data_IF_401920374467
#
_entry.id   IF_401920374467
#
_cell.length_a   1.000
_cell.length_b   1.000
_cell.length_c   1.000
_cell.angle_alpha   90.00
_cell.angle_beta   90.00
_cell.angle_gamma   90.00
#
_symmetry.space_group_name_H-M   'P 1'
#
loop_
_entity.id
_entity.type
_entity.pdbx_description
1 polymer ?
#
# COMPACT_ATOMS: atom_id res chain seq x y z
N UNK A 1 4.78 -10.21 28.45
CA UNK A 1 3.96 -10.67 28.96
C UNK A 1 2.44 -11.08 27.93
N UNK A 2 2.09 -11.93 28.06
CA UNK A 2 0.04 -12.44 27.17
C UNK A 2 -0.89 -11.91 28.15
N UNK A 3 -1.56 -11.61 27.27
CA UNK A 3 -2.92 -11.17 27.66
C UNK A 3 -4.55 -12.44 26.97
N UNK A 4 -3.51 -13.45 25.97
CA UNK A 4 -4.20 -14.23 25.23
C UNK A 4 -5.57 -14.98 26.09
N UNK A 5 -5.74 -15.29 27.33
CA UNK A 5 -6.37 -16.05 27.63
C UNK A 5 -7.61 -15.24 28.27
N UNK A 6 -7.54 -13.51 28.08
CA UNK A 6 -8.79 -13.09 28.42
C UNK A 6 -9.57 -12.46 26.86
N UNK A 7 -8.69 -13.28 25.88
CA UNK A 7 -9.79 -12.43 24.68
C UNK A 7 -9.90 -11.22 24.56
N UNK A 8 -11.08 -11.26 23.85
CA UNK A 8 -11.68 -9.36 23.38
C UNK A 8 -11.88 -8.71 24.61
N UNK A 9 -11.92 -9.31 25.91
CA UNK A 9 -11.89 -8.44 27.38
C UNK A 9 -10.64 -7.60 27.35
N UNK A 10 -9.52 -8.92 27.36
CA UNK A 10 -7.98 -8.33 27.86
C UNK A 10 -7.41 -7.25 26.75
N UNK A 11 -8.15 -6.98 25.41
CA UNK A 11 -7.55 -6.62 24.44
C UNK A 11 -8.30 -4.92 24.67
N UNK A 12 -9.61 -5.25 24.51
CA UNK A 12 -10.67 -3.96 25.84
C UNK A 12 -9.50 -3.30 27.25
N UNK A 13 -9.22 -3.90 27.84
CA UNK A 13 -8.74 -3.47 28.99
C UNK A 13 -7.53 -3.07 29.00
N UNK A 14 -6.32 -2.96 27.90
CA UNK A 14 -5.32 -2.84 27.01
C UNK A 14 -6.06 -1.74 26.29
N UNK A 15 -6.47 -1.09 26.13
CA UNK A 15 -6.66 0.07 25.25
C UNK A 15 -7.48 0.87 26.31
N UNK A 16 -7.90 0.64 27.62
CA UNK A 16 -7.64 1.36 28.93
C UNK A 16 -6.62 1.51 29.74
N UNK A 17 -5.86 1.22 29.78
CA UNK A 17 -4.49 0.81 30.52
C UNK A 17 -3.17 2.09 30.20
N UNK A 18 -4.38 3.09 30.18
CA UNK A 18 -3.17 4.24 30.32
C UNK A 18 -2.28 4.78 31.48
N UNK A 19 -1.17 4.77 31.26
CA UNK A 19 -0.02 4.95 32.42
C UNK A 19 0.25 3.51 32.84
N UNK A 20 0.22 2.79 32.36
CA UNK A 20 0.55 1.13 32.15
C UNK A 20 1.28 0.50 30.71
N UNK A 21 0.25 1.59 29.70
CA UNK A 21 1.27 0.96 28.46
C UNK A 21 1.13 2.67 27.80
N UNK A 22 2.36 2.87 27.21
CA UNK A 22 2.50 3.74 26.49
C UNK A 22 2.16 3.87 24.65
N UNK A 23 1.95 2.84 24.65
CA UNK A 23 1.60 2.99 22.85
C UNK A 23 0.87 1.30 22.53
N UNK A 24 0.17 1.53 21.62
CA UNK A 24 -0.87 0.52 21.38
C UNK A 24 -0.34 0.13 19.63
N UNK A 25 0.21 -1.00 18.71
CA UNK A 25 0.22 -1.11 17.71
C UNK A 25 -0.92 -2.29 17.71
N UNK A 26 -2.02 -2.01 17.19
CA UNK A 26 -2.92 -3.28 16.52
C UNK A 26 -2.47 -3.68 15.40
N UNK A 27 -2.38 -5.23 15.31
CA UNK A 27 -2.21 -5.87 14.43
C UNK A 27 -3.59 -6.85 13.69
N UNK A 28 -4.13 -6.94 12.37
CA UNK A 28 -4.77 -8.17 12.64
C UNK A 28 -6.11 -7.18 11.12
N UNK A 29 -7.10 -7.46 11.04
CA UNK A 29 -8.34 -7.45 10.20
C UNK A 29 -8.89 -5.74 10.45
N UNK A 30 -8.89 -5.02 9.61
CA UNK A 30 -9.43 -3.61 9.01
C UNK A 30 -10.45 -3.37 10.47
N UNK A 31 -11.16 -4.51 10.86
CA UNK A 31 -12.58 -4.22 12.25
C UNK A 31 -11.63 -3.81 13.03
N UNK A 32 -10.80 -4.66 14.12
CA UNK A 32 -9.91 -4.83 15.07
C UNK A 32 -8.92 -3.20 15.00
N UNK A 33 -8.55 -3.02 13.81
CA UNK A 33 -7.83 -1.97 14.02
C UNK A 33 -8.43 -0.73 14.01
N UNK A 34 -9.54 -0.35 13.10
CA UNK A 34 -10.72 0.62 13.34
C UNK A 34 -11.03 0.91 14.86
N UNK A 35 -11.42 -0.40 15.66
CA UNK A 35 -11.79 -0.86 17.04
C UNK A 35 -10.97 0.22 17.80
N UNK A 36 -9.79 -0.47 17.56
CA UNK A 36 -8.86 0.29 18.93
C UNK A 36 -8.56 1.55 18.64
N UNK A 37 -8.07 2.07 17.44
CA UNK A 37 -8.09 3.52 16.69
C UNK A 37 -9.30 4.26 17.48
N UNK A 38 -10.57 3.90 17.37
CA UNK A 38 -11.38 4.48 18.00
C UNK A 38 -11.97 4.70 19.44
N UNK A 39 -11.56 3.45 20.24
CA UNK A 39 -11.88 3.46 21.86
C UNK A 39 -10.87 3.34 22.79
N UNK A 40 -9.53 3.45 21.94
CA UNK A 40 -7.93 3.65 22.72
C UNK A 40 -7.81 4.47 23.50
N UNK A 41 -7.79 4.45 24.60
CA UNK A 41 -7.20 5.86 25.54
C UNK A 41 -5.09 6.07 25.79
N UNK A 42 -5.06 5.12 25.59
CA UNK A 42 -3.45 4.59 25.36
C UNK A 42 -3.44 5.21 23.40
N UNK A 43 -2.35 6.14 23.46
CA UNK A 43 -1.97 6.30 22.08
C UNK A 43 -1.28 4.83 21.04
N UNK A 44 -1.88 5.00 19.67
CA UNK A 44 -2.07 3.87 18.84
C UNK A 44 -1.28 4.59 17.93
N UNK A 45 -0.09 3.61 17.38
CA UNK A 45 0.02 3.74 15.94
C UNK A 45 -0.46 2.49 14.94
N UNK A 46 -1.28 3.15 14.07
CA UNK A 46 -2.08 2.40 13.40
C UNK A 46 -1.38 1.73 12.29
N UNK A 47 -2.14 0.93 12.05
CA UNK A 47 -1.06 -0.28 10.40
C UNK A 47 -2.07 -0.43 9.85
N UNK A 48 -2.06 0.34 8.74
CA UNK A 48 -3.25 0.39 7.79
C UNK A 48 -3.10 -0.89 6.62
N UNK A 49 -4.65 -1.05 5.94
CA UNK A 49 -4.92 -2.41 5.30
C UNK A 49 -4.02 -1.62 3.79
N UNK A 50 -4.03 -2.34 3.17
CA UNK A 50 -2.99 -1.85 1.81
C UNK A 50 -3.55 -2.39 0.62
N UNK A 51 -4.75 -1.17 -0.01
CA UNK A 51 -5.06 -1.33 -1.67
C UNK A 51 -4.17 -0.30 -2.28
N UNK A 52 -3.38 -0.68 -2.98
CA UNK A 52 -1.62 -0.62 -3.60
C UNK A 52 -2.01 -0.74 -4.84
N UNK A 53 -1.94 0.43 -5.46
CA UNK A 53 -2.02 0.67 -7.00
C UNK A 53 -0.44 1.02 -7.52
N UNK A 54 -0.34 0.65 -8.89
CA UNK A 54 0.54 0.79 -9.90
C UNK A 54 0.48 1.69 -10.72
N UNK A 55 1.07 2.63 -11.26
CA UNK A 55 0.68 3.60 -12.36
C UNK A 55 1.86 3.02 -13.22
N UNK A 56 1.26 2.86 -14.75
CA UNK A 56 1.97 2.50 -15.80
C UNK A 56 2.25 3.80 -16.85
N UNK A 57 3.01 4.66 -16.49
CA UNK A 57 2.68 5.91 -17.41
C UNK A 57 3.22 5.74 -19.00
N UNK A 58 2.79 6.82 -19.56
CA UNK A 58 3.20 6.97 -21.37
C UNK A 58 4.70 6.80 -21.31
N UNK A 59 5.28 7.12 -20.35
CA UNK A 59 6.92 6.80 -20.98
C UNK A 59 7.42 5.40 -20.28
N UNK A 60 6.58 4.79 -19.50
CA UNK A 60 6.84 3.65 -19.05
C UNK A 60 7.60 2.63 -20.11
N UNK A 61 8.79 1.85 -19.09
CA UNK A 61 9.54 0.74 -19.97
C UNK A 61 8.52 -0.01 -19.21
N UNK A 62 7.68 -1.16 -20.39
CA UNK A 62 7.00 -1.81 -20.80
C UNK A 62 7.39 -3.31 -20.15
N UNK A 63 8.80 -3.44 -21.41
CA UNK A 63 9.35 -4.45 -20.54
C UNK A 63 10.16 -4.69 -18.60
N UNK A 64 10.37 -3.64 -18.00
CA UNK A 64 10.41 -3.49 -16.90
C UNK A 64 9.05 -3.43 -16.05
N UNK A 65 8.07 -3.27 -16.62
CA UNK A 65 6.70 -3.36 -15.65
C UNK A 65 6.07 -4.91 -15.85
N UNK A 66 6.47 -5.44 -16.54
CA UNK A 66 5.76 -6.79 -16.04
C UNK A 66 5.96 -7.35 -15.15
N UNK A 67 7.73 -7.62 -15.17
CA UNK A 67 8.08 -8.57 -13.83
C UNK A 67 7.75 -7.88 -12.58
N UNK A 68 7.83 -6.33 -12.37
CA UNK A 68 7.32 -5.30 -11.48
C UNK A 68 5.61 -5.84 -10.84
N UNK A 69 5.06 -5.72 -11.64
CA UNK A 69 3.33 -6.30 -11.94
C UNK A 69 3.39 -7.03 -11.30
N UNK A 70 3.84 -8.73 -11.77
CA UNK A 70 3.96 -10.10 -11.49
C UNK A 70 4.27 -10.16 -10.19
N UNK A 71 5.66 -9.69 -9.86
CA UNK A 71 6.23 -10.23 -8.46
C UNK A 71 5.22 -9.25 -7.24
N UNK A 72 4.90 -7.73 -7.98
CA UNK A 72 3.97 -7.22 -6.49
C UNK A 72 2.70 -7.62 -6.54
N UNK A 73 2.05 -8.27 -7.06
CA UNK A 73 0.42 -8.80 -7.16
C UNK A 73 1.14 -10.82 -6.51
N UNK A 74 1.67 -11.43 -7.04
CA UNK A 74 2.11 -12.69 -7.26
C UNK A 74 3.01 -13.54 -6.83
N UNK A 75 3.57 -12.82 -5.37
CA UNK A 75 5.01 -13.00 -4.75
C UNK A 75 4.01 -13.43 -3.57
N UNK A 76 3.39 -12.96 -2.65
CA UNK A 76 2.67 -13.32 -1.74
C UNK A 76 1.30 -11.92 -1.69
N UNK A 77 0.17 -12.63 -2.16
CA UNK A 77 -0.82 -12.03 -2.04
C UNK A 77 -1.48 -11.38 -0.80
N UNK A 78 -1.64 -12.08 0.11
CA UNK A 78 -2.28 -11.50 1.11
C UNK A 78 -1.77 -10.58 2.50
N UNK A 79 -0.69 -9.78 1.52
CA UNK A 79 0.07 -8.78 2.58
C UNK A 79 -0.50 -7.19 2.13
N UNK A 80 -0.42 -6.52 2.72
CA UNK A 80 -0.53 -5.10 2.36
C UNK A 80 0.17 -4.52 1.70
N UNK A 81 1.19 -4.85 1.29
CA UNK A 81 2.09 -4.61 0.42
C UNK A 81 1.38 -4.87 -1.38
N UNK A 82 1.08 -5.74 -1.46
CA UNK A 82 0.57 -6.61 -2.70
C UNK A 82 0.24 -5.43 -3.75
N UNK A 83 0.40 -5.47 -4.80
CA UNK A 83 -0.30 -4.47 -5.54
C UNK A 83 -2.17 -5.28 -5.75
N UNK A 84 -2.89 -4.34 -6.23
CA UNK A 84 -4.31 -4.57 -5.76
C UNK A 84 -5.32 -3.78 -6.81
N UNK A 85 -4.34 -2.78 -7.59
CA UNK A 85 -4.68 -1.96 -8.67
C UNK A 85 -3.82 -1.46 -9.67
N UNK A 86 -3.93 -1.39 -10.93
CA UNK A 86 -2.90 -1.28 -12.05
C UNK A 86 -3.83 -0.24 -13.48
N UNK A 87 -2.97 0.95 -12.86
CA UNK A 87 -3.64 1.87 -13.56
C UNK A 87 -2.65 1.99 -14.66
N UNK A 88 -3.14 2.10 -16.41
CA UNK A 88 -2.57 2.39 -17.39
C UNK A 88 -2.63 3.60 -18.14
N UNK A 89 -1.65 4.45 -18.19
CA UNK A 89 -1.70 5.58 -19.35
C UNK A 89 -2.74 5.07 -20.45
N UNK A 90 -3.28 5.87 -21.19
CA UNK A 90 -4.49 5.46 -22.12
C UNK A 90 -3.20 4.95 -23.67
N UNK A 91 -1.40 6.25 -23.70
CA UNK A 91 -1.28 6.05 -24.75
C UNK A 91 -0.29 4.74 -24.59
N UNK A 92 -0.48 4.06 -24.06
CA UNK A 92 0.42 2.48 -23.96
C UNK A 92 -0.76 1.04 -23.84
N UNK A 93 -1.95 1.54 -23.12
CA UNK A 93 -2.73 0.82 -23.10
C UNK A 93 -2.87 -0.55 -23.99
N UNK A 94 -2.93 -0.13 -25.14
CA UNK A 94 -3.20 -0.74 -26.26
C UNK A 94 -2.26 -2.36 -26.59
N UNK A 95 -0.55 -1.36 -26.49
CA UNK A 95 0.86 -1.84 -26.38
C UNK A 95 0.87 -3.14 -25.16
N UNK A 96 0.62 -2.35 -24.16
CA UNK A 96 0.75 -3.37 -22.81
C UNK A 96 -0.16 -4.03 -22.21
N UNK A 97 -1.48 -3.81 -22.35
CA UNK A 97 -2.45 -4.94 -21.73
C UNK A 97 -2.39 -6.04 -21.97
N UNK A 98 -2.78 -6.04 -23.12
CA UNK A 98 -2.39 -7.53 -23.91
C UNK A 98 -1.16 -8.76 -22.71
N UNK A 99 0.10 -7.94 -23.20
CA UNK A 99 1.03 -8.73 -22.53
C UNK A 99 1.20 -8.34 -21.31
N UNK A 100 0.51 -7.26 -20.39
CA UNK A 100 0.41 -7.70 -19.02
C UNK A 100 -0.72 -8.88 -18.54
N UNK A 101 -2.16 -8.78 -18.97
CA UNK A 101 -2.80 -9.43 -18.99
C UNK A 101 -2.69 -11.39 -19.00
N UNK A 102 -1.77 -11.71 -20.07
CA UNK A 102 -1.24 -12.91 -20.47
C UNK A 102 -0.52 -13.41 -19.33
N UNK A 103 0.56 -12.35 -18.98
CA UNK A 103 1.71 -12.67 -17.68
C UNK A 103 0.91 -12.81 -16.79
N UNK A 104 -0.44 -12.38 -15.65
CA UNK A 104 -1.44 -11.75 -14.95
C UNK A 104 -1.89 -13.57 -14.85
N UNK A 105 -2.41 -13.78 -16.52
CA UNK A 105 -3.13 -14.85 -16.55
C UNK A 105 -2.45 -15.98 -16.25
N UNK A 106 -1.18 -16.07 -16.55
CA UNK A 106 0.28 -17.34 -16.69
C UNK A 106 0.08 -17.93 -14.78
N UNK A 107 -0.29 -16.99 -13.88
CA UNK A 107 -0.25 -16.95 -12.76
C UNK A 107 -1.46 -16.75 -11.74
N UNK A 108 -3.03 -17.30 -12.75
CA UNK A 108 -3.80 -17.42 -12.23
C UNK A 108 -4.62 -16.09 -11.32
N UNK A 109 -3.94 -15.07 -12.33
CA UNK A 109 -4.58 -13.43 -11.61
C UNK A 109 -6.15 -13.42 -12.19
N UNK A 110 -7.35 -13.60 -11.34
CA UNK A 110 -8.24 -12.88 -12.22
C UNK A 110 -8.01 -11.19 -12.21
N UNK A 111 -8.52 -10.70 -13.50
CA UNK A 111 -8.62 -9.16 -13.49
C UNK A 111 -9.89 -8.40 -13.41
N UNK A 112 -10.36 -7.51 -12.94
CA UNK A 112 -11.37 -6.52 -12.68
C UNK A 112 -10.94 -5.20 -12.88
N UNK A 113 -11.67 -5.32 -15.07
CA UNK A 113 -11.71 -4.59 -15.73
C UNK A 113 -12.31 -3.47 -16.11
N UNK A 114 -11.94 -1.89 -15.95
CA UNK A 114 -12.67 -0.66 -16.38
C UNK A 114 -13.30 -1.48 -18.06
N UNK A 115 -14.27 -0.49 -18.26
CA UNK A 115 -14.90 -0.68 -19.71
C UNK A 115 -13.59 -0.63 -20.67
N UNK A 116 -13.04 0.25 -21.17
CA UNK A 116 -11.69 0.46 -21.86
C UNK A 116 -10.76 -0.68 -21.84
N UNK A 117 -10.35 -0.93 -20.41
CA UNK A 117 -9.41 -1.77 -20.48
C UNK A 117 -10.00 -3.26 -20.93
N UNK A 118 -11.21 -3.75 -20.09
CA UNK A 118 -12.01 -4.89 -20.84
C UNK A 118 -11.99 -5.28 -21.99
N UNK A 119 -12.15 -4.42 -22.88
CA UNK A 119 -12.05 -4.35 -24.39
C UNK A 119 -11.03 -4.73 -25.09
N UNK A 120 -9.72 -4.18 -24.57
CA UNK A 120 -8.62 -4.08 -25.14
C UNK A 120 -7.95 -5.34 -24.53
N UNK A 121 -8.29 -6.48 -23.57
CA UNK A 121 -7.86 -7.23 -23.21
C UNK A 121 -8.68 -8.72 -23.33
N UNK A 122 -10.12 -8.00 -24.01
CA UNK A 122 -10.98 -9.11 -24.65
C UNK A 122 -10.30 -9.33 -26.25
N UNK A 123 -10.57 -8.10 -26.84
CA UNK A 123 -9.68 -8.14 -27.83
C UNK A 123 -8.76 -9.10 -28.40
N UNK A 124 -7.45 -9.65 -27.33
CA UNK A 124 -6.35 -10.06 -27.34
C UNK A 124 -6.30 -11.83 -27.29
N UNK A 125 -8.03 -12.10 -26.63
CA UNK A 125 -8.23 -13.61 -26.89
C UNK A 125 -7.76 -14.56 -25.87
N UNK A 126 -7.17 -13.84 -24.65
CA UNK A 126 -6.00 -14.60 -23.88
C UNK A 126 -6.66 -15.94 -23.24
N UNK A 127 -6.35 -16.88 -23.57
CA UNK A 127 -6.53 -18.31 -23.12
C UNK A 127 -6.36 -18.26 -21.60
N UNK A 128 -7.90 -19.20 -20.92
CA UNK A 128 -7.84 -19.20 -19.65
C UNK A 128 -7.96 -18.14 -18.56
N UNK A 129 -8.32 -16.84 -19.42
CA UNK A 129 -8.07 -15.82 -18.23
C UNK A 129 -9.30 -15.70 -17.53
N UNK A 130 -9.56 -15.01 -16.20
CA UNK A 130 -10.47 -15.09 -15.79
C UNK A 130 -10.99 -13.62 -15.54
N UNK A 131 -11.44 -13.01 -16.38
CA UNK A 131 -11.96 -11.44 -16.57
C UNK A 131 -13.59 -10.95 -16.00
N UNK A 132 -13.77 -9.72 -15.95
CA UNK A 132 -15.03 -9.10 -15.34
C UNK A 132 -14.83 -7.77 -15.47
N UNK A 133 -16.10 -7.16 -15.38
CA UNK A 133 -16.02 -5.76 -15.65
C UNK A 133 -15.96 -5.37 -14.33
N UNK A 134 -14.90 -4.10 -14.21
CA UNK A 134 -14.98 -3.57 -12.52
C UNK A 134 -16.15 -2.49 -12.02
N UNK A 135 -16.64 -2.70 -10.76
CA UNK A 135 -17.42 -2.01 -10.26
C UNK A 135 -16.99 -0.73 -9.97
N UNK A 136 -17.59 -0.20 -8.92
CA UNK A 136 -17.07 1.49 -8.28
C UNK A 136 -16.65 0.88 -7.04
N UNK A 137 -17.09 -0.27 -6.18
CA UNK A 137 -16.36 -0.93 -5.21
C UNK A 137 -14.82 -1.95 -5.69
N UNK A 138 -14.68 -2.12 -6.74
CA UNK A 138 -13.57 -2.52 -6.93
C UNK A 138 -12.27 -1.66 -6.65
N UNK A 139 -12.64 -0.48 -7.03
CA UNK A 139 -11.60 -0.04 -6.44
C UNK A 139 -11.15 0.66 -5.01
N UNK A 140 -12.20 0.76 -4.41
CA UNK A 140 -12.12 0.29 -2.93
C UNK A 140 -11.49 -0.98 -2.31
N UNK A 141 -11.54 -1.52 -3.15
CA UNK A 141 -11.37 -3.13 -2.41
C UNK A 141 -9.70 -3.71 -2.49
N UNK A 142 -9.73 -4.05 -1.30
CA UNK A 142 -8.11 -4.97 -0.69
C UNK A 142 -8.50 -6.51 -1.23
N UNK A 143 -8.21 -7.12 -1.81
CA UNK A 143 -8.42 -7.98 -2.81
C UNK A 143 -8.01 -9.06 -1.56
N UNK A 144 -6.86 -9.11 -1.13
CA UNK A 144 -5.71 -10.19 -0.77
C UNK A 144 -5.77 -11.58 -1.42
N UNK A 145 -6.07 -11.63 -2.51
CA UNK A 145 -6.29 -12.56 -3.10
C UNK A 145 -5.54 -12.54 -5.00
N UNK A 146 -5.45 -13.47 -5.76
CA UNK A 146 -4.85 -13.37 -6.83
C UNK A 146 -6.15 -12.62 -8.19
N UNK A 147 -6.55 -11.77 -7.46
CA UNK A 147 -7.27 -10.63 -7.96
C UNK A 147 -7.08 -9.47 -8.34
N UNK A 148 -7.22 -8.33 -9.29
CA UNK A 148 -6.30 -6.91 -9.58
C UNK A 148 -7.17 -6.26 -10.61
N UNK A 149 -7.62 -5.41 -9.83
CA UNK A 149 -8.51 -3.90 -10.74
C UNK A 149 -7.67 -3.35 -11.66
N UNK A 150 -7.78 -3.41 -12.80
CA UNK A 150 -7.52 -2.70 -13.89
C UNK A 150 -8.12 -1.76 -14.37
N UNK A 151 -7.08 -0.25 -14.65
CA UNK A 151 -8.59 0.99 -15.24
C UNK A 151 -6.98 1.25 -16.05
N UNK A 152 -7.85 2.01 -17.44
CA UNK A 152 -6.96 2.86 -18.22
C UNK A 152 -7.60 4.57 -17.97
N UNK A 153 -6.43 5.34 -17.21
CA UNK A 153 -6.12 6.60 -17.78
C UNK A 153 -5.53 7.52 -18.30
N UNK A 154 -6.51 9.01 -18.44
CA UNK A 154 -6.15 9.72 -19.99
C UNK A 154 -4.91 10.74 -19.45
N UNK A 155 -4.63 10.44 -18.34
CA UNK A 155 -3.65 11.59 -17.56
C UNK A 155 -2.70 11.00 -16.42
N UNK A 156 -1.29 11.58 -16.15
CA UNK A 156 -0.54 11.32 -14.78
C UNK A 156 -1.62 12.07 -13.68
N UNK A 157 -2.37 13.33 -14.10
CA UNK A 157 -3.24 14.09 -12.88
C UNK A 157 -4.15 12.49 -12.82
N UNK A 158 -5.21 12.27 -13.53
CA UNK A 158 -6.10 11.88 -13.30
C UNK A 158 -5.62 10.13 -12.36
N UNK A 159 -4.86 9.25 -12.70
CA UNK A 159 -4.06 8.77 -12.12
C UNK A 159 -3.76 9.35 -10.64
N UNK A 160 -3.28 10.19 -10.25
CA UNK A 160 -2.94 10.65 -9.10
C UNK A 160 -4.31 10.67 -8.13
N UNK A 161 -5.16 11.59 -9.04
CA UNK A 161 -6.54 11.97 -8.49
C UNK A 161 -7.24 10.48 -8.17
N UNK A 162 -7.23 9.43 -9.07
CA UNK A 162 -7.75 8.19 -8.84
C UNK A 162 -7.15 7.57 -7.71
N UNK A 163 -5.31 7.51 -7.70
CA UNK A 163 -4.66 7.06 -6.63
C UNK A 163 -5.32 7.56 -5.09
N UNK A 164 -5.05 8.84 -5.15
CA UNK A 164 -5.08 9.44 -3.89
C UNK A 164 -6.90 9.49 -3.59
N UNK A 165 -7.82 8.98 -3.99
CA UNK A 165 -9.27 8.74 -3.70
C UNK A 165 -9.31 7.74 -3.38
N UNK A 166 -8.61 6.41 -4.03
CA UNK A 166 -8.85 5.08 -3.10
C UNK A 166 -7.75 4.19 -2.42
N UNK A 167 -6.90 4.95 -2.72
CA UNK A 167 -5.81 4.34 -1.79
C UNK A 167 -6.30 4.34 -0.29
N UNK A 168 -5.45 3.64 0.61
CA UNK A 168 -5.29 3.46 2.23
C UNK A 168 -3.81 4.33 2.67
N UNK A 169 -3.43 4.93 1.73
CA UNK A 169 -1.63 6.00 2.52
C UNK A 169 -1.04 5.08 2.58
N UNK A 170 -0.65 3.61 1.77
CA UNK A 170 0.56 2.73 2.41
C UNK A 170 1.79 2.48 1.68
N UNK A 171 1.34 2.48 0.21
CA UNK A 171 2.00 1.63 -0.85
C UNK A 171 1.59 2.30 -2.35
N UNK A 172 2.26 2.88 -3.00
CA UNK A 172 2.04 3.07 -3.95
C UNK A 172 3.50 2.99 -5.15
N UNK A 173 2.78 2.61 -6.72
CA UNK A 173 4.26 2.69 -7.38
C UNK A 173 3.92 3.67 -8.82
N UNK A 174 4.55 4.19 -9.44
CA UNK A 174 5.17 4.59 -10.53
C UNK A 174 6.30 3.88 -11.71
N UNK A 175 5.76 3.25 -12.49
CA UNK A 175 7.06 3.21 -13.94
C UNK A 175 6.38 4.13 -14.87
N UNK A 176 7.30 4.76 -14.87
CA UNK A 176 7.74 5.80 -16.02
C UNK A 176 9.77 6.42 -16.18
N UNK A 177 9.81 6.68 -17.25
CA UNK A 177 11.17 7.03 -17.50
C UNK A 177 11.04 8.53 -17.93
N UNK A 178 9.91 9.45 -17.27
CA UNK A 178 9.94 10.86 -17.90
C UNK A 178 10.25 11.69 -15.85
N UNK A 179 11.21 12.12 -15.58
CA UNK A 179 11.45 12.69 -14.42
C UNK A 179 10.40 13.57 -13.58
N UNK A 180 9.81 14.60 -15.28
CA UNK A 180 8.75 15.28 -14.09
C UNK A 180 7.90 14.34 -14.12
N UNK A 181 7.49 13.62 -14.61
CA UNK A 181 6.06 12.64 -14.43
C UNK A 181 6.46 12.21 -12.70
N UNK A 182 7.87 11.53 -12.93
CA UNK A 182 8.15 10.66 -11.62
C UNK A 182 7.90 11.99 -10.37
N UNK A 183 8.71 12.81 -10.60
CA UNK A 183 8.74 14.05 -9.36
C UNK A 183 7.34 14.44 -9.01
N UNK A 184 6.04 14.90 -10.09
CA UNK A 184 5.21 14.81 -9.70
C UNK A 184 4.05 13.82 -8.91
N UNK A 185 4.62 12.93 -9.61
CA UNK A 185 3.81 11.45 -8.85
C UNK A 185 4.50 11.68 -7.30
N UNK A 186 5.11 11.57 -7.21
CA UNK A 186 5.86 11.03 -5.79
C UNK A 186 5.85 12.73 -4.98
N UNK A 187 5.92 13.85 -4.98
CA UNK A 187 4.81 14.71 -4.57
C UNK A 187 3.69 14.80 -4.03
N UNK A 188 3.13 14.31 -5.01
CA UNK A 188 1.35 14.71 -5.12
C UNK A 188 0.41 13.74 -4.62
N UNK A 189 1.01 11.69 -4.57
CA UNK A 189 0.92 10.99 -3.65
C UNK A 189 1.03 10.96 -2.66
N UNK A 190 0.05 10.87 -1.84
CA UNK A 190 -0.24 11.07 -0.39
C UNK A 190 -0.10 10.14 0.78
N UNK A 191 0.62 8.73 -0.03
CA UNK A 191 1.17 7.47 0.99
C UNK A 191 2.40 7.30 1.87
N UNK A 192 2.20 6.52 2.33
CA UNK A 192 3.25 6.26 3.33
C UNK A 192 4.87 5.95 2.61
N UNK A 193 4.98 5.44 1.43
CA UNK A 193 5.71 4.70 0.79
C UNK A 193 5.46 4.92 -1.33
N UNK A 194 6.26 5.19 -1.72
CA UNK A 194 6.25 5.84 -2.96
C UNK A 194 7.87 5.02 -3.74
N UNK A 195 7.05 4.03 -4.73
CA UNK A 195 8.25 3.07 -5.17
C UNK A 195 8.73 3.86 -6.80
N UNK A 196 9.51 4.43 -7.03
CA UNK A 196 9.46 3.97 -8.70
C UNK A 196 10.46 3.44 -9.39
N UNK A 197 10.08 2.48 -10.52
CA UNK A 197 10.49 1.71 -11.03
C UNK A 197 10.98 0.31 -10.54
N UNK A 198 9.96 0.27 -9.29
CA UNK A 198 9.90 -0.76 -8.33
C UNK A 198 8.88 -1.94 -7.79
N UNK A 199 9.26 -3.07 -7.41
CA UNK A 199 7.92 -3.58 -6.88
C UNK A 199 7.59 -2.83 -5.50
N UNK A 200 6.13 -2.81 -5.43
CA UNK A 200 5.87 -2.73 -4.05
C UNK A 200 6.01 -2.99 -2.64
N UNK A 201 6.18 -4.35 -3.17
CA UNK A 201 6.89 -5.98 -2.17
C UNK A 201 8.15 -5.34 -1.52
N UNK A 202 9.33 -3.71 -2.20
CA UNK A 202 9.89 -3.91 -1.09
C UNK A 202 9.84 -3.16 -0.04
N UNK A 203 8.53 -2.47 -0.20
CA UNK A 203 8.16 -1.88 1.38
C UNK A 203 8.03 -2.85 2.66
N UNK A 204 9.47 -2.75 3.35
CA UNK A 204 8.96 -3.68 4.43
C UNK A 204 10.11 -3.54 4.96
N UNK A 205 10.25 -3.46 6.24
CA UNK A 205 11.50 -2.85 7.26
C UNK A 205 12.23 -3.55 7.00
N UNK A 206 12.77 -4.98 6.74
CA UNK A 206 13.80 -5.71 6.40
C UNK A 206 14.18 -5.30 5.30
N UNK A 207 13.86 -4.81 4.48
CA UNK A 207 14.28 -4.91 2.98
C UNK A 207 14.67 -3.35 2.97
N UNK A 208 14.29 -2.64 3.61
CA UNK A 208 14.75 -0.96 4.12
C UNK A 208 15.51 -0.93 5.18
N UNK A 209 16.66 -2.14 5.70
CA UNK A 209 17.79 -2.18 7.05
C UNK A 209 17.23 -1.67 7.91
N UNK A 210 15.99 -1.60 8.32
CA UNK A 210 15.93 -1.15 9.83
C UNK A 210 15.76 -2.26 11.02
N UNK A 211 15.76 -3.50 10.08
CA UNK A 211 16.82 -4.87 10.81
C UNK A 211 15.43 -6.06 11.38
N UNK A 212 14.29 -5.14 11.14
CA UNK A 212 13.02 -6.34 11.83
C UNK A 212 12.01 -4.83 11.59
N UNK A 213 10.39 -5.77 11.14
CA UNK A 213 9.00 -5.26 10.58
C UNK A 213 8.30 -5.13 11.78
N UNK A 214 7.50 -4.26 12.11
CA UNK A 214 6.34 -4.18 13.51
C UNK A 214 5.24 -4.00 12.49
N UNK A 215 5.30 -3.38 11.33
CA UNK A 215 4.34 -3.15 10.60
C UNK A 215 4.86 -1.88 9.60
N UNK A 216 3.72 -1.45 9.01
CA UNK A 216 3.49 -0.68 8.17
C UNK A 216 2.09 0.78 8.48
N UNK A 217 3.09 1.90 8.93
CA UNK A 217 1.58 2.61 9.46
C UNK A 217 1.35 3.75 8.73
N UNK A 218 0.21 3.89 8.90
CA UNK A 218 -0.19 4.80 7.39
C UNK A 218 -0.48 6.23 7.86
N UNK A 219 -0.25 6.53 8.67
CA UNK A 219 0.11 7.74 9.99
C UNK A 219 0.56 8.98 9.29
N UNK A 220 0.15 10.02 9.47
CA UNK A 220 0.62 11.32 9.37
C UNK A 220 1.26 11.93 10.40
N UNK A 221 1.89 10.53 11.25
CA UNK A 221 2.79 10.95 12.55
C UNK A 221 4.49 10.39 12.29
N UNK A 222 4.93 10.65 13.26
CA UNK A 222 6.04 10.12 13.38
C UNK A 222 6.57 8.92 13.33
N UNK A 223 5.33 8.07 13.46
CA UNK A 223 5.55 6.43 12.66
C UNK A 223 5.07 6.28 11.34
N UNK A 224 5.52 6.76 10.68
CA UNK A 224 5.24 6.86 9.16
C UNK A 224 6.18 5.48 8.57
N UNK A 225 4.98 4.69 7.64
CA UNK A 225 5.77 3.62 6.87
C UNK A 225 6.31 2.71 7.76
N UNK A 226 6.75 1.70 7.33
CA UNK A 226 7.45 0.67 7.82
C UNK A 226 8.54 1.13 9.22
N UNK A 227 8.19 0.00 10.03
CA UNK A 227 8.31 0.65 11.68
C UNK A 227 9.11 -0.66 11.80
N UNK A 228 10.39 -0.56 12.47
CA UNK A 228 11.30 -1.24 12.75
C UNK A 228 11.90 -0.94 14.47
N UNK A 229 12.85 -1.41 15.12
CA UNK A 229 13.12 -1.10 16.49
C UNK A 229 13.28 0.44 17.07
N UNK A 230 13.29 0.97 15.81
CA UNK A 230 13.32 2.95 16.34
C UNK A 230 12.10 3.51 17.05
N UNK A 231 10.74 2.76 16.44
CA UNK A 231 9.74 3.18 16.61
C UNK A 231 9.25 2.52 17.77
N UNK A 232 9.54 1.96 18.57
CA UNK A 232 9.55 1.18 20.03
C UNK A 232 10.21 1.77 21.07
N UNK A 233 10.85 2.81 20.88
CA UNK A 233 11.66 3.65 21.57
C UNK A 233 11.62 5.25 21.30
N UNK A 234 11.73 5.81 22.56
CA UNK A 234 11.88 7.50 22.81
C UNK A 234 12.86 7.62 23.48
N UNK A 235 13.22 9.08 22.70
CA UNK A 235 14.40 9.68 23.41
C UNK A 235 13.58 10.66 25.06
N UNK A 236 14.77 10.71 26.02
CA UNK A 236 14.91 11.25 26.98
C UNK A 236 16.03 12.56 27.26
N UNK A 237 15.84 13.73 27.28
CA UNK A 237 16.47 14.54 27.18
C UNK A 237 17.16 15.13 28.59
N UNK A 238 18.67 15.07 28.90
CA UNK A 238 18.89 15.16 30.41
C UNK A 238 19.76 16.71 30.00
N UNK A 239 19.60 17.64 31.34
CA UNK A 239 20.70 19.03 31.31
C UNK A 239 21.28 18.78 32.35
N UNK A 240 22.36 18.93 31.93
CA UNK A 240 23.33 18.92 33.23
C UNK A 240 23.92 20.45 33.83
N UNK A 241 23.79 21.15 34.68
CA UNK A 241 23.97 22.72 34.86
C UNK A 241 24.84 23.08 35.94
N UNK A 242 26.06 24.04 36.09
CA UNK A 242 25.89 24.17 37.55
C UNK A 242 25.64 25.65 38.21
N UNK A 243 24.27 26.14 37.79
CA UNK A 243 23.36 27.07 38.49
C UNK A 243 23.20 27.73 37.81
N UNK A 244 23.59 27.68 36.29
CA UNK A 244 22.74 28.62 35.22
C UNK A 244 20.92 28.74 35.00
N UNK A 245 20.32 30.57 35.47
CA UNK A 245 19.33 30.63 35.13
C UNK A 245 19.14 30.69 33.49
N UNK A 246 17.93 30.81 33.41
CA UNK A 246 17.05 31.41 32.01
C UNK A 246 16.45 33.13 32.39
N UNK A 247 17.25 33.92 31.95
CA UNK A 247 16.88 35.52 31.64
C UNK A 247 15.09 35.80 30.90
#
# INVERSE_FOLDING_TARGET
DTVDEYGREGATAMMEARGHIDVLIPRGGAGLIQAVVRNSKVPVIETGAGNVHIYVDRSGDLDKAIPIIINAKTQRVGVCNAAEKLLVHRDVAERFLPAAAKALADKGVELHADERAFAIIEAAGIPSLAMKHATDQDWDTEYLALTMGVKIVDSLDEAIDSINMHSTGHTESIISEDYSAIETFAKRIDSAVVMVNASTRFTDGGVFGFGAELGISTQKMHARGPMGLKEMTTTKWIGYGTGQVRA
#
